data_IF_203891413429
#
_entry.id   IF_203891413429
#
_cell.length_a   1.000
_cell.length_b   1.000
_cell.length_c   1.000
_cell.angle_alpha   90.00
_cell.angle_beta   90.00
_cell.angle_gamma   90.00
#
_symmetry.space_group_name_H-M   'P 1'
#
loop_
_entity.id
_entity.type
_entity.pdbx_description
1 polymer ?
#
# COMPACT_ATOMS: atom_id res chain seq x y z
N UNK A 1 5.77 -9.71 8.26
CA UNK A 1 4.60 -8.17 8.62
C UNK A 1 3.90 -7.68 8.08
N UNK A 2 2.71 -8.88 7.35
CA UNK A 2 1.80 -8.63 6.65
C UNK A 2 0.46 -8.13 7.26
N UNK A 3 0.10 -7.02 7.68
CA UNK A 3 -1.39 -6.42 7.48
C UNK A 3 -2.34 -6.52 6.67
N UNK A 4 -2.76 -7.97 7.57
CA UNK A 4 -4.40 -8.11 7.02
C UNK A 4 -5.06 -9.24 7.93
N UNK A 5 -5.74 -8.74 8.89
CA UNK A 5 -7.20 -9.35 8.17
C UNK A 5 -8.41 -8.45 8.88
N UNK A 6 -8.71 -7.84 7.58
CA UNK A 6 -9.87 -7.22 7.89
C UNK A 6 -10.22 -5.65 8.62
N UNK A 7 -9.31 -5.00 8.09
CA UNK A 7 -9.55 -3.39 7.91
C UNK A 7 -9.12 -2.94 9.60
N UNK A 8 -8.14 -2.91 10.46
CA UNK A 8 -7.78 -2.44 11.07
C UNK A 8 -6.27 -1.98 11.05
N UNK A 9 -5.93 -0.95 10.93
CA UNK A 9 -4.13 -1.02 10.90
C UNK A 9 -4.20 0.14 11.89
N UNK A 10 -2.97 -0.27 13.30
CA UNK A 10 -2.67 0.55 14.06
C UNK A 10 -1.72 0.90 13.53
N UNK A 11 -1.78 2.65 13.76
CA UNK A 11 -0.24 3.50 12.75
C UNK A 11 0.67 2.76 13.93
N UNK A 12 2.19 2.11 13.89
CA UNK A 12 2.54 2.10 14.23
C UNK A 12 4.33 3.20 13.73
N UNK A 13 4.90 3.30 14.26
CA UNK A 13 5.55 4.74 13.96
C UNK A 13 6.89 3.68 13.88
N UNK A 14 7.35 3.91 11.79
CA UNK A 14 7.99 3.11 11.81
C UNK A 14 9.45 2.48 11.31
N UNK A 15 9.62 3.03 12.74
CA UNK A 15 11.42 3.46 12.92
C UNK A 15 11.58 3.52 14.41
N UNK A 16 11.56 2.07 15.14
CA UNK A 16 12.87 1.83 15.92
C UNK A 16 13.27 0.36 15.71
N UNK A 17 14.32 1.07 14.40
CA UNK A 17 15.04 0.30 13.63
C UNK A 17 16.50 0.31 14.94
N UNK A 18 16.46 -0.68 15.98
CA UNK A 18 17.62 -1.25 17.00
C UNK A 18 18.96 -0.98 15.94
N UNK A 19 19.82 -0.50 15.77
CA UNK A 19 21.08 -0.57 15.36
C UNK A 19 21.93 -1.65 15.24
N UNK A 20 21.53 -2.35 16.49
CA UNK A 20 22.31 -3.71 16.85
C UNK A 20 22.18 -5.07 16.06
N UNK A 21 20.34 -4.72 15.29
CA UNK A 21 19.81 -6.02 14.69
C UNK A 21 20.58 -5.49 12.77
N UNK A 22 21.88 -4.48 12.52
CA UNK A 22 22.35 -4.68 11.47
C UNK A 22 23.72 -5.32 11.30
N UNK A 23 24.03 -5.72 12.68
CA UNK A 23 25.42 -6.75 12.28
C UNK A 23 25.47 -7.92 12.19
N UNK A 24 24.38 -8.52 12.02
CA UNK A 24 24.58 -9.93 11.50
C UNK A 24 23.92 -10.42 10.36
N UNK A 25 24.18 -9.43 9.41
CA UNK A 25 24.22 -9.96 8.37
C UNK A 25 25.22 -10.90 7.60
N UNK A 26 24.92 -12.17 8.00
CA UNK A 26 25.82 -13.61 6.99
C UNK A 26 25.79 -13.34 5.86
N UNK A 27 26.64 -13.07 5.04
CA UNK A 27 26.94 -13.14 3.64
C UNK A 27 26.72 -14.41 2.66
N UNK A 28 25.96 -15.17 3.35
CA UNK A 28 25.73 -16.41 2.81
C UNK A 28 23.91 -16.81 2.78
N UNK A 29 23.32 -15.70 2.91
CA UNK A 29 21.81 -15.73 2.76
C UNK A 29 21.79 -15.36 1.34
N UNK A 30 21.96 -16.65 0.77
CA UNK A 30 20.90 -16.68 -1.58
C UNK A 30 19.61 -16.46 -0.89
N UNK A 31 19.19 -15.40 -1.04
CA UNK A 31 17.66 -15.25 -0.89
C UNK A 31 17.05 -15.33 -2.25
N UNK A 32 17.14 -16.54 -2.48
CA UNK A 32 16.72 -17.48 -3.59
C UNK A 32 14.70 -17.03 -3.69
N UNK A 33 14.18 -16.56 -3.24
CA UNK A 33 12.51 -15.78 -3.48
C UNK A 33 12.77 -14.74 -3.26
N UNK A 34 11.86 -14.00 -4.19
CA UNK A 34 10.74 -12.90 -4.75
C UNK A 34 9.59 -12.97 -4.27
N UNK A 35 9.42 -11.22 -3.78
CA UNK A 35 8.25 -10.69 -3.93
C UNK A 35 8.17 -9.56 -5.21
N UNK A 36 6.65 -9.50 -5.43
CA UNK A 36 6.56 -8.75 -6.09
C UNK A 36 5.19 -7.68 -5.83
N UNK A 37 5.30 -6.45 -6.08
CA UNK A 37 3.94 -5.76 -4.81
C UNK A 37 3.81 -4.72 -6.47
N UNK A 38 2.79 -4.62 -6.49
CA UNK A 38 1.93 -3.49 -7.28
C UNK A 38 0.97 -2.68 -6.24
N UNK A 39 1.16 -1.34 -7.01
CA UNK A 39 0.05 0.14 -6.48
C UNK A 39 -0.64 0.54 -7.65
N UNK A 40 -2.03 0.20 -7.99
CA UNK A 40 -2.69 0.96 -8.73
C UNK A 40 -2.80 2.82 -8.59
N UNK A 41 -3.44 3.66 -9.01
CA UNK A 41 -3.70 4.27 -8.96
C UNK A 41 -5.85 4.66 -8.49
N UNK A 42 -5.60 5.25 -7.55
CA UNK A 42 -6.90 5.51 -6.50
C UNK A 42 -6.63 4.88 -4.81
N UNK A 43 -6.96 4.13 -4.11
CA UNK A 43 -8.28 3.40 -4.25
C UNK A 43 -9.27 4.73 -4.76
N UNK A 44 -10.96 3.97 -5.14
CA UNK A 44 -12.06 4.29 -4.92
C UNK A 44 -12.90 4.09 -3.43
N UNK A 45 -12.28 2.85 -3.18
CA UNK A 45 -12.39 2.07 -0.91
C UNK A 45 -12.15 3.21 -0.26
N UNK A 46 -12.35 3.79 0.36
CA UNK A 46 -12.16 4.74 1.62
C UNK A 46 -13.00 4.12 3.12
N UNK A 47 -12.37 4.62 3.93
CA UNK A 47 -12.47 4.65 5.22
C UNK A 47 -12.39 5.55 6.17
N UNK A 48 -12.16 5.15 7.47
CA UNK A 48 -12.46 6.36 8.60
C UNK A 48 -10.87 6.24 9.47
N UNK A 49 -10.56 6.94 10.20
CA UNK A 49 -10.06 7.25 11.05
C UNK A 49 -10.58 7.33 12.61
N UNK A 50 -10.47 6.62 13.75
CA UNK A 50 -11.72 7.39 15.18
C UNK A 50 -10.47 7.44 15.78
N UNK A 51 -10.61 8.37 16.77
CA UNK A 51 -9.85 8.52 18.48
C UNK A 51 -9.94 6.68 19.60
N UNK A 52 -9.35 6.56 19.59
CA UNK A 52 -9.63 5.56 21.01
C UNK A 52 -9.78 5.78 21.75
N UNK A 53 -8.88 6.99 22.32
CA UNK A 53 -9.00 7.77 23.71
C UNK A 53 -8.79 8.89 22.97
N UNK A 54 -10.08 9.70 24.05
CA UNK A 54 -10.11 11.20 23.98
C UNK A 54 -9.06 11.83 24.76
N UNK A 55 -8.50 11.13 25.17
CA UNK A 55 -7.29 12.15 26.00
C UNK A 55 -6.03 11.97 26.56
N UNK A 56 -5.67 10.91 25.37
CA UNK A 56 -4.57 10.39 25.18
C UNK A 56 -3.70 10.32 23.35
N UNK A 57 -2.85 11.54 22.69
CA UNK A 57 -2.33 11.86 21.75
C UNK A 57 -1.62 10.56 21.57
N UNK A 58 -0.64 9.85 22.76
CA UNK A 58 0.54 8.88 22.33
C UNK A 58 -0.18 7.16 22.11
N UNK A 59 -1.81 7.46 22.13
CA UNK A 59 -2.63 6.05 21.68
C UNK A 59 -2.78 6.43 20.54
N UNK A 60 -2.77 5.19 19.67
CA UNK A 60 -2.81 5.16 17.98
C UNK A 60 -3.83 5.25 17.69
N UNK A 61 -4.64 6.20 16.89
CA UNK A 61 -6.21 5.99 16.65
C UNK A 61 -6.60 4.84 15.89
N UNK A 62 -7.56 4.51 15.65
CA UNK A 62 -8.74 3.08 14.88
C UNK A 62 -8.10 3.74 13.45
N UNK A 63 -7.89 3.08 12.66
CA UNK A 63 -7.81 2.99 11.41
C UNK A 63 -8.17 2.07 10.19
N UNK A 64 -9.18 2.53 9.37
CA UNK A 64 -10.13 1.25 8.78
C UNK A 64 -10.17 2.06 7.37
N UNK A 65 -9.62 1.21 6.27
CA UNK A 65 -9.31 1.61 4.84
C UNK A 65 -9.97 0.76 3.81
N UNK A 66 -10.94 -0.06 4.62
CA UNK A 66 -12.20 -0.60 3.83
C UNK A 66 -11.46 -1.23 1.97
N UNK A 67 -10.34 -1.97 2.31
CA UNK A 67 -9.43 -2.41 0.43
C UNK A 67 -10.20 -3.39 0.12
N UNK A 68 -10.75 -3.32 -1.27
CA UNK A 68 -11.69 -3.86 -2.11
C UNK A 68 -13.30 -3.51 -1.53
N UNK A 69 -14.04 -2.61 -0.96
CA UNK A 69 -15.18 -2.26 -0.68
C UNK A 69 -16.00 -1.65 -2.12
N UNK A 70 -15.10 -0.87 -2.96
CA UNK A 70 -15.49 -0.87 -4.23
C UNK A 70 -14.95 -1.92 -5.21
N UNK A 71 -15.63 -2.28 -5.44
CA UNK A 71 -15.48 -3.62 -6.34
C UNK A 71 -14.57 -3.22 -7.68
N UNK A 72 -14.77 -2.09 -8.35
CA UNK A 72 -13.90 -1.26 -8.90
C UNK A 72 -12.29 -1.74 -8.61
N UNK A 73 -12.07 -1.29 -7.32
CA UNK A 73 -10.74 -1.55 -7.08
C UNK A 73 -10.21 -3.06 -6.91
N UNK A 74 -11.26 -4.16 -6.70
CA UNK A 74 -11.27 -5.23 -6.70
C UNK A 74 -10.55 -5.88 -8.34
N UNK A 75 -11.58 -5.00 -9.27
CA UNK A 75 -11.07 -5.37 -10.61
C UNK A 75 -9.86 -5.06 -11.24
N UNK A 76 -9.55 -3.84 -10.93
CA UNK A 76 -7.87 -3.26 -11.36
C UNK A 76 -7.06 -4.08 -10.52
N UNK A 77 -6.98 -4.60 -9.43
CA UNK A 77 -5.99 -5.84 -8.33
C UNK A 77 -5.95 -6.75 -9.23
N UNK A 78 -7.19 -7.39 -9.73
CA UNK A 78 -7.31 -8.41 -10.79
C UNK A 78 -6.33 -8.60 -11.92
N UNK A 79 -6.97 -7.21 -13.29
CA UNK A 79 -6.04 -7.12 -14.22
C UNK A 79 -4.59 -6.50 -14.03
N UNK A 80 -4.02 -6.40 -13.16
CA UNK A 80 -2.34 -5.87 -12.59
C UNK A 80 -1.81 -6.90 -12.30
N UNK A 81 -2.68 -8.03 -11.70
CA UNK A 81 -2.08 -9.23 -11.10
C UNK A 81 -2.15 -10.33 -12.58
N UNK A 82 -3.12 -9.72 -13.42
CA UNK A 82 -2.78 -10.63 -14.80
C UNK A 82 -1.66 -10.46 -14.91
N UNK A 83 -1.41 -8.78 -15.37
CA UNK A 83 0.15 -8.14 -16.36
C UNK A 83 1.41 -8.81 -15.91
N UNK A 84 0.84 -9.04 -14.47
CA UNK A 84 2.06 -9.61 -13.10
C UNK A 84 2.31 -11.07 -13.85
N UNK A 85 1.49 -11.90 -13.70
CA UNK A 85 1.34 -13.03 -14.29
C UNK A 85 2.48 -13.00 -15.67
N UNK A 86 1.72 -12.63 -16.46
CA UNK A 86 2.17 -12.48 -17.89
C UNK A 86 3.71 -12.09 -17.90
N UNK A 87 4.24 -10.87 -17.43
CA UNK A 87 5.32 -10.57 -17.00
C UNK A 87 6.55 -11.66 -16.62
N UNK A 88 5.85 -12.14 -15.36
CA UNK A 88 6.68 -13.21 -15.25
C UNK A 88 7.02 -14.86 -16.59
N UNK A 89 6.24 -14.66 -17.69
CA UNK A 89 6.57 -15.53 -18.78
C UNK A 89 7.37 -15.00 -19.72
N UNK A 90 8.03 -13.77 -19.64
CA UNK A 90 8.98 -12.81 -20.30
C UNK A 90 10.27 -13.32 -20.09
N UNK A 91 10.88 -13.50 -21.28
CA UNK A 91 12.19 -14.09 -21.18
C UNK A 91 13.53 -13.14 -20.53
N UNK A 92 13.29 -12.07 -19.91
CA UNK A 92 13.68 -10.89 -18.64
C UNK A 92 13.40 -11.91 -17.81
N UNK A 93 12.73 -12.73 -17.36
CA UNK A 93 12.75 -12.79 -16.00
C UNK A 93 13.04 -14.85 -16.08
N UNK A 94 13.48 -15.10 -16.81
CA UNK A 94 13.71 -16.65 -17.01
C UNK A 94 14.76 -17.19 -16.07
N UNK A 95 16.08 -15.95 -16.22
CA UNK A 95 17.08 -16.05 -15.35
C UNK A 95 16.60 -16.27 -13.90
N UNK A 96 15.78 -15.50 -13.46
CA UNK A 96 15.13 -15.65 -11.84
C UNK A 96 14.61 -16.95 -11.59
N UNK A 97 14.24 -17.82 -12.29
CA UNK A 97 13.53 -19.19 -11.90
C UNK A 97 14.66 -19.63 -11.01
N UNK A 98 13.86 -20.79 -10.36
CA UNK A 98 14.97 -21.47 -9.29
C UNK A 98 14.77 -22.82 -10.03
N UNK A 99 13.73 -23.40 -10.71
CA UNK A 99 13.55 -24.35 -11.38
C UNK A 99 13.30 -24.20 -13.03
N UNK A 100 13.70 -25.39 -13.75
CA UNK A 100 13.74 -24.59 -15.40
C UNK A 100 12.31 -25.40 -15.76
N UNK A 101 11.53 -24.70 -15.36
CA UNK A 101 10.00 -24.72 -15.89
C UNK A 101 9.34 -24.21 -16.58
N UNK A 102 8.37 -24.64 -17.40
CA UNK A 102 7.51 -23.66 -18.08
C UNK A 102 6.67 -22.64 -17.78
N UNK A 103 6.80 -20.84 -18.37
CA UNK A 103 6.13 -20.17 -18.10
C UNK A 103 6.03 -19.56 -16.70
N UNK A 104 5.05 -19.46 -15.84
CA UNK A 104 5.79 -18.60 -14.31
C UNK A 104 5.71 -19.63 -13.55
N UNK A 105 5.98 -21.05 -13.61
CA UNK A 105 6.12 -21.76 -13.18
C UNK A 105 7.43 -22.07 -12.85
N UNK A 106 8.25 -22.23 -11.55
CA UNK A 106 9.40 -22.41 -11.45
C UNK A 106 10.11 -21.51 -10.60
N UNK A 107 9.45 -20.13 -10.52
CA UNK A 107 9.71 -18.84 -9.22
C UNK A 107 9.03 -19.87 -8.46
N UNK A 108 9.90 -19.16 -7.04
CA UNK A 108 9.62 -19.02 -5.83
C UNK A 108 9.30 -18.17 -4.78
N UNK A 109 8.09 -18.02 -4.83
CA UNK A 109 7.65 -16.80 -4.00
C UNK A 109 8.00 -17.00 -2.25
N UNK A 110 7.57 -15.64 -1.84
CA UNK A 110 7.64 -15.54 -0.37
C UNK A 110 6.41 -15.05 -0.10
N UNK A 111 5.39 -16.06 0.06
CA UNK A 111 4.28 -15.73 0.12
C UNK A 111 3.49 -16.63 -0.86
N UNK A 112 1.50 -16.33 -0.98
CA UNK A 112 1.17 -17.46 -2.16
C UNK A 112 1.75 -17.16 -3.51
N UNK A 113 1.74 -17.54 -4.41
CA UNK A 113 1.45 -17.53 -5.63
C UNK A 113 0.40 -17.18 -6.60
N UNK A 114 0.36 -16.99 -7.52
CA UNK A 114 -0.38 -16.30 -8.74
C UNK A 114 -1.33 -17.75 -8.95
N UNK A 115 -2.56 -17.71 -8.94
CA UNK A 115 -3.05 -18.72 -9.71
C UNK A 115 -2.62 -19.42 -10.99
N UNK A 116 -2.60 -20.37 -10.86
CA UNK A 116 -2.47 -20.92 -12.54
C UNK A 116 -2.71 -20.41 -13.87
N UNK A 117 -4.20 -21.04 -12.85
CA UNK A 117 -5.22 -20.48 -14.63
C UNK A 117 -5.75 -18.62 -14.26
N UNK A 118 -4.72 -18.16 -15.26
CA UNK A 118 -5.32 -16.14 -14.54
C UNK A 118 -6.53 -15.75 -15.44
N UNK A 119 -6.86 -16.82 -16.13
CA UNK A 119 -8.62 -16.67 -16.81
C UNK A 119 -9.39 -16.86 -15.70
N UNK A 120 -9.30 -17.81 -14.66
CA UNK A 120 -10.16 -17.47 -13.50
C UNK A 120 -10.14 -16.53 -12.74
N UNK A 121 -11.30 -15.46 -13.03
CA UNK A 121 -11.72 -14.48 -12.12
C UNK A 121 -11.61 -14.73 -10.77
N UNK A 122 -12.61 -15.69 -10.60
CA UNK A 122 -12.81 -16.09 -8.62
C UNK A 122 -11.39 -16.33 -7.99
N UNK A 123 -10.78 -17.13 -8.51
CA UNK A 123 -9.55 -17.81 -8.04
C UNK A 123 -8.98 -16.55 -7.74
N UNK A 124 -8.60 -15.27 -9.06
CA UNK A 124 -8.05 -13.87 -9.09
C UNK A 124 -8.29 -13.23 -7.92
N UNK A 125 -9.53 -12.76 -7.69
CA UNK A 125 -10.91 -12.07 -6.74
C UNK A 125 -9.95 -13.07 -5.58
N UNK A 126 -10.03 -14.05 -5.22
CA UNK A 126 -9.48 -14.59 -3.79
C UNK A 126 -7.93 -14.38 -3.13
N UNK A 127 -7.17 -14.50 -4.50
CA UNK A 127 -5.65 -14.07 -4.64
C UNK A 127 -5.55 -12.79 -4.35
N UNK A 128 -6.42 -11.40 -4.71
CA UNK A 128 -6.35 -10.04 -4.63
C UNK A 128 -6.41 -9.61 -3.63
N UNK A 129 -7.74 -10.60 -2.54
CA UNK A 129 -8.35 -10.02 -1.31
C UNK A 129 -7.38 -10.65 -0.20
N UNK A 130 -7.02 -11.86 -0.24
CA UNK A 130 -6.43 -12.79 0.57
C UNK A 130 -4.59 -12.13 0.24
N UNK A 131 -3.80 -11.28 -0.27
CA UNK A 131 -2.68 -11.30 -0.26
C UNK A 131 -2.35 -9.64 -0.46
N UNK A 132 -4.03 -8.90 -0.28
CA UNK A 132 -3.56 -7.09 -0.66
C UNK A 132 -2.87 -6.85 0.96
N UNK A 133 -2.26 -5.79 0.83
CA UNK A 133 -1.22 -5.49 1.92
C UNK A 133 -1.36 -3.93 1.98
N UNK A 134 -0.65 -3.07 2.58
CA UNK A 134 -0.75 -1.75 2.43
C UNK A 134 0.54 -1.28 1.67
N UNK A 135 0.42 -0.34 0.49
CA UNK A 135 2.23 0.47 0.35
C UNK A 135 1.80 1.55 0.87
N UNK A 136 1.78 1.70 1.85
CA UNK A 136 2.19 2.79 2.98
C UNK A 136 2.13 4.07 2.15
N UNK A 137 1.17 4.34 1.44
CA UNK A 137 1.22 5.40 1.02
C UNK A 137 -0.66 6.00 1.28
N UNK A 138 -1.08 5.87 2.29
CA UNK A 138 -2.39 6.12 2.91
C UNK A 138 -2.43 7.97 2.96
N UNK A 139 -4.10 8.31 3.04
CA UNK A 139 -3.72 9.90 2.75
C UNK A 139 -5.47 10.28 3.22
N UNK A 140 -5.89 11.33 2.79
CA UNK A 140 -7.25 12.11 3.04
C UNK A 140 -7.61 12.02 4.85
N UNK A 141 -8.44 12.23 4.77
CA UNK A 141 -8.58 12.62 6.69
C UNK A 141 -9.54 14.11 6.50
N UNK A 142 -8.53 15.18 6.03
CA UNK A 142 -8.63 16.46 6.53
C UNK A 142 -8.62 17.18 5.09
N UNK A 143 -9.44 17.21 4.16
CA UNK A 143 -9.62 16.67 2.71
C UNK A 143 -10.05 18.62 2.11
N UNK A 144 -9.26 18.59 1.14
CA UNK A 144 -9.91 20.17 0.26
C UNK A 144 -11.18 20.07 0.08
N UNK A 145 -12.03 21.57 0.37
CA UNK A 145 -13.24 21.70 0.28
C UNK A 145 -14.09 20.66 1.19
N UNK A 146 -13.80 19.63 2.07
CA UNK A 146 -14.03 19.29 3.42
C UNK A 146 -13.92 19.87 4.91
N UNK A 147 -12.88 19.90 4.84
CA UNK A 147 -12.18 19.97 6.77
C UNK A 147 -11.86 21.21 5.79
N UNK A 148 -10.76 21.72 4.86
CA UNK A 148 -9.52 22.88 4.78
C UNK A 148 -10.31 23.22 3.29
N UNK A 149 -10.67 24.87 3.19
CA UNK A 149 -10.58 25.32 1.99
C UNK A 149 -9.39 25.25 0.93
N UNK A 150 -9.37 26.01 -0.16
CA UNK A 150 -8.61 26.14 -1.17
C UNK A 150 -7.22 26.63 -1.23
N UNK A 151 -7.08 27.41 0.09
CA UNK A 151 -5.60 28.00 0.90
C UNK A 151 -5.33 27.07 1.61
N UNK A 152 -5.82 25.78 1.83
CA UNK A 152 -5.30 24.65 3.25
C UNK A 152 -5.82 25.56 4.40
N UNK A 153 -6.69 26.44 4.60
CA UNK A 153 -7.05 26.97 6.38
C UNK A 153 -8.40 26.08 6.63
N UNK A 154 -7.93 25.39 7.52
CA UNK A 154 -9.46 24.97 8.33
C UNK A 154 -10.77 25.72 7.94
N UNK A 155 -11.92 25.36 7.63
CA UNK A 155 -13.19 26.03 7.65
C UNK A 155 -13.48 26.44 8.69
N UNK A 156 -14.10 27.72 9.17
CA UNK A 156 -14.35 28.27 10.34
C UNK A 156 -14.03 28.32 11.73
N UNK A 157 -12.27 28.63 10.96
CA UNK A 157 -11.35 28.78 12.30
C UNK A 157 -10.39 29.85 11.66
N UNK A 158 -9.58 30.81 12.45
CA UNK A 158 -8.69 31.48 12.19
C UNK A 158 -7.31 31.05 12.63
N UNK A 159 -6.47 31.47 11.51
CA UNK A 159 -5.35 31.32 11.86
C UNK A 159 -4.38 29.99 12.20
N UNK A 160 -5.27 28.94 11.14
CA UNK A 160 -4.79 27.43 11.82
C UNK A 160 -4.98 26.77 9.81
N UNK A 161 -3.69 25.92 9.55
CA UNK A 161 -3.96 25.30 8.31
C UNK A 161 -3.67 23.92 8.47
N UNK A 162 -3.78 22.78 7.73
CA UNK A 162 -3.13 21.72 7.47
C UNK A 162 -2.61 21.44 6.00
N UNK A 163 -1.33 20.75 6.06
CA UNK A 163 -0.13 21.40 5.19
C UNK A 163 0.43 19.29 5.12
N UNK A 164 -0.26 18.44 4.84
CA UNK A 164 0.23 17.17 4.87
C UNK A 164 -0.57 15.78 3.48
N UNK A 165 -0.42 14.95 3.56
CA UNK A 165 -1.14 13.35 3.01
C UNK A 165 -2.66 13.78 3.14
N UNK A 166 -3.08 14.43 4.51
CA UNK A 166 -4.57 14.12 4.77
C UNK A 166 -5.57 15.35 4.04
N UNK A 167 -4.78 16.20 3.06
CA UNK A 167 -5.71 17.06 2.06
C UNK A 167 -6.13 16.32 1.18
N UNK A 168 -5.49 15.48 0.48
CA UNK A 168 -5.61 14.48 -0.45
C UNK A 168 -6.69 13.73 -0.19
N UNK A 169 -7.57 13.94 -1.79
CA UNK A 169 -8.33 12.62 -2.15
C UNK A 169 -7.88 11.74 -2.84
N UNK A 170 -6.76 11.33 -3.37
CA UNK A 170 -6.65 10.51 -4.09
C UNK A 170 -4.32 10.24 -3.93
N UNK A 171 -4.02 9.34 -4.07
CA UNK A 171 -2.81 8.75 -4.03
C UNK A 171 -1.83 9.55 -5.06
N UNK A 172 -0.84 10.63 -5.12
CA UNK A 172 -0.04 11.49 -5.64
C UNK A 172 1.16 10.57 -6.20
N UNK A 173 1.22 9.95 -7.37
CA UNK A 173 1.89 9.26 -8.17
C UNK A 173 2.16 8.01 -7.50
N UNK A 174 3.23 7.60 -8.25
CA UNK A 174 3.63 6.08 -7.23
C UNK A 174 3.74 6.01 -5.68
N UNK A 175 5.10 7.04 -5.52
CA UNK A 175 5.74 7.10 -4.48
C UNK A 175 5.25 8.79 -4.38
N UNK A 176 4.64 9.05 -3.12
CA UNK A 176 3.73 10.34 -3.04
C UNK A 176 4.93 10.83 -2.27
N UNK A 177 6.25 10.58 -1.39
CA UNK A 177 7.07 11.56 -0.23
C UNK A 177 7.39 12.87 -1.12
N UNK A 178 7.59 13.00 -2.63
CA UNK A 178 8.28 13.76 -3.50
C UNK A 178 7.35 15.20 -3.34
N UNK A 179 5.97 14.64 -3.54
CA UNK A 179 4.75 15.76 -3.53
C UNK A 179 4.38 16.24 -2.39
N UNK A 180 4.47 15.65 -1.26
CA UNK A 180 4.61 15.94 0.15
C UNK A 180 5.78 16.92 0.72
N UNK A 181 6.47 17.10 0.04
CA UNK A 181 7.61 17.70 0.15
C UNK A 181 7.66 18.85 0.10
N UNK A 182 7.54 19.09 -1.20
CA UNK A 182 6.75 20.03 -2.17
C UNK A 182 5.79 20.94 -1.72
N UNK A 183 4.79 20.46 -1.51
CA UNK A 183 3.68 21.16 -0.67
C UNK A 183 4.03 21.81 0.81
N UNK A 184 4.78 21.30 1.57
CA UNK A 184 5.16 22.00 2.11
C UNK A 184 5.87 23.38 2.17
N UNK A 185 7.00 23.41 1.34
CA UNK A 185 7.16 24.24 0.64
C UNK A 185 6.43 25.54 -0.45
N UNK A 186 5.27 24.73 -0.69
CA UNK A 186 4.30 25.65 -1.33
C UNK A 186 3.50 26.70 -0.96
N UNK A 187 3.31 26.38 0.01
CA UNK A 187 2.41 26.96 1.04
C UNK A 187 2.70 27.86 2.01
N UNK A 188 4.32 28.28 2.37
CA UNK A 188 5.24 29.04 3.31
C UNK A 188 5.76 29.87 1.94
#
# INVERSE_FOLDING_TARGET
>A
MADNPRNVINIVVPFALDPSLSTKWNRSLRIERGNHNEKFSGPLSSGSLRLVLFTDVKVSPTVRFNYFEDLKDLARCVREMRLDGYMLKTDARERFKLEDLKGAEGFKFLGPSLPRNLSDDASMEVFCRSTVTTFWHYHGGCLVGKVVDGDLRVVGTNSLRVVDGSIFNTSLGTNSQATLMMIGQYVY
#
